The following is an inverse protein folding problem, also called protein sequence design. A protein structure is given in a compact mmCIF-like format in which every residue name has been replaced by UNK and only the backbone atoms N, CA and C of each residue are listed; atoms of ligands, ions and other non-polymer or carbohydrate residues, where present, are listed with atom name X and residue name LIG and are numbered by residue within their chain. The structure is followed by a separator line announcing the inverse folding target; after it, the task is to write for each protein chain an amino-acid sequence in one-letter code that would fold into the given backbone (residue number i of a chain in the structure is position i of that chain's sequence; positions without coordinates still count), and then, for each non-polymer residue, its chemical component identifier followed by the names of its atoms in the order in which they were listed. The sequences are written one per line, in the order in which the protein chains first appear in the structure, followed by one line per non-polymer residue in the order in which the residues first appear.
data_IF_540151177247
#
_entry.id   IF_540151177247
#
_cell.length_a   1.000
_cell.length_b   1.000
_cell.length_c   1.000
_cell.angle_alpha   90.00
_cell.angle_beta   90.00
_cell.angle_gamma   90.00
#
_symmetry.space_group_name_H-M   'P 1'
#
loop_
_entity.id
_entity.type
_entity.pdbx_description
1 polymer ?
#
# COMPACT_ATOMS: atom_id res chain seq x y z
N UNK A 1 12.16 8.29 8.53
CA UNK A 1 11.16 7.41 7.69
C UNK A 1 12.31 6.58 6.87
N UNK A 2 12.29 5.02 6.71
CA UNK A 2 13.08 4.11 6.63
C UNK A 2 12.69 3.67 4.88
N UNK A 3 13.71 3.40 3.52
CA UNK A 3 13.62 2.95 3.13
C UNK A 3 13.82 1.49 3.13
N UNK A 4 12.75 0.73 2.82
CA UNK A 4 13.29 -1.29 2.73
C UNK A 4 14.18 -1.28 1.93
N UNK A 5 14.94 -2.19 2.17
CA UNK A 5 15.25 -3.27 0.97
C UNK A 5 14.83 -4.55 1.22
N UNK A 6 15.52 -5.31 0.32
CA UNK A 6 14.86 -6.81 -0.06
C UNK A 6 15.58 -7.53 1.30
N UNK A 7 16.29 -7.19 1.82
CA UNK A 7 17.15 -7.61 3.12
C UNK A 7 16.51 -7.24 4.11
N UNK A 8 15.29 -6.56 4.43
CA UNK A 8 14.59 -6.37 5.55
C UNK A 8 13.78 -6.90 6.15
N UNK A 9 13.91 -8.05 6.23
CA UNK A 9 13.00 -9.46 6.36
C UNK A 9 11.99 -9.24 7.06
N UNK A 10 12.61 -8.46 8.60
CA UNK A 10 11.32 -7.95 9.18
C UNK A 10 10.15 -7.30 9.46
N UNK A 11 10.80 -6.42 8.42
CA UNK A 11 9.72 -5.08 8.08
C UNK A 11 8.98 -5.63 7.02
N UNK A 12 9.80 -6.43 6.17
CA UNK A 12 8.35 -7.09 5.43
C UNK A 12 7.40 -7.91 5.64
N UNK A 13 8.05 -9.36 6.73
CA UNK A 13 6.89 -9.55 7.37
C UNK A 13 5.61 -8.79 7.97
N UNK A 14 6.11 -7.85 8.81
CA UNK A 14 5.53 -6.60 9.02
C UNK A 14 4.05 -5.67 8.05
N UNK A 15 4.71 -5.77 6.95
CA UNK A 15 3.93 -5.24 5.80
C UNK A 15 3.27 -6.03 5.13
N UNK A 16 3.89 -7.65 4.89
CA UNK A 16 2.49 -8.33 4.73
C UNK A 16 1.74 -8.86 5.36
N UNK A 17 1.97 -8.93 6.41
CA UNK A 17 0.81 -8.97 7.52
C UNK A 17 -0.45 -8.22 7.73
N UNK A 18 0.14 -6.93 7.21
CA UNK A 18 -0.78 -6.05 7.44
C UNK A 18 -1.54 -5.48 6.30
N UNK A 19 -0.85 -5.72 5.02
CA UNK A 19 -1.46 -5.96 3.73
C UNK A 19 -2.53 -6.96 3.39
N UNK A 20 -2.42 -8.10 3.93
CA UNK A 20 -3.43 -9.32 4.29
C UNK A 20 -4.43 -9.06 4.88
N UNK A 21 -4.12 -8.33 6.39
CA UNK A 21 -5.51 -8.20 6.99
C UNK A 21 -6.30 -7.23 5.93
N UNK A 22 -5.81 -6.04 5.34
CA UNK A 22 -6.09 -4.69 5.14
C UNK A 22 -7.27 -6.11 3.49
N UNK A 23 -6.72 -6.68 2.68
CA UNK A 23 -6.94 -7.61 2.02
C UNK A 23 -8.65 -7.90 2.48
N UNK A 24 -8.55 -8.67 3.72
CA UNK A 24 -9.40 -9.41 4.71
C UNK A 24 -10.44 -8.86 4.90
N UNK A 25 -10.41 -7.66 5.12
CA UNK A 25 -11.22 -6.50 5.76
C UNK A 25 -12.06 -6.17 4.71
N UNK A 26 -12.28 -6.44 3.63
CA UNK A 26 -12.91 -6.14 2.38
C UNK A 26 -14.00 -7.31 2.03
N UNK A 27 -13.60 -8.80 2.57
CA UNK A 27 -14.21 -9.79 2.13
C UNK A 27 -14.94 -10.32 3.43
N UNK A 28 -16.19 -11.49 3.37
CA UNK A 28 -16.78 -11.58 4.43
C UNK A 28 -16.32 -13.07 4.46
N UNK A 29 -15.08 -13.10 3.75
CA UNK A 29 -14.62 -14.85 3.77
C UNK A 29 -13.28 -14.79 4.57
N UNK A 30 -13.49 -15.59 5.61
CA UNK A 30 -11.99 -15.11 5.91
C UNK A 30 -11.77 -16.74 5.35
N UNK A 31 -9.78 -16.35 5.11
CA UNK A 31 -9.79 -18.00 4.42
C UNK A 31 -8.90 -18.51 5.48
N UNK A 32 -8.43 -19.75 5.21
CA UNK A 32 -7.66 -20.79 6.46
C UNK A 32 -6.23 -20.27 5.73
N UNK A 33 -6.04 -19.65 4.37
CA UNK A 33 -4.96 -19.47 4.13
C UNK A 33 -3.97 -18.45 4.43
N UNK A 34 -4.58 -17.60 5.52
CA UNK A 34 -3.99 -17.09 6.33
C UNK A 34 -2.45 -16.60 5.79
N UNK A 35 -1.57 -17.47 6.47
CA UNK A 35 -0.21 -17.45 7.04
C UNK A 35 0.42 -18.11 5.63
N UNK A 36 -0.35 -18.43 4.56
CA UNK A 36 0.02 -18.86 3.26
C UNK A 36 0.44 -18.10 2.24
N UNK A 37 -1.14 -16.72 2.14
CA UNK A 37 -0.77 -15.36 1.90
C UNK A 37 0.58 -14.58 2.09
N UNK A 38 0.37 -14.17 3.35
CA UNK A 38 1.43 -13.60 4.05
C UNK A 38 2.84 -14.16 3.81
N UNK A 39 3.17 -15.18 3.42
CA UNK A 39 4.55 -16.00 3.41
C UNK A 39 4.69 -15.18 1.61
N UNK A 40 3.36 -15.30 0.51
CA UNK A 40 3.65 -15.16 -0.65
C UNK A 40 3.55 -13.82 -0.93
N UNK A 41 3.34 -12.68 -0.27
CA UNK A 41 3.33 -11.31 0.07
C UNK A 41 5.29 -11.05 0.15
N UNK A 42 5.58 -11.77 1.35
CA UNK A 42 7.02 -11.46 1.55
C UNK A 42 7.50 -11.44 0.72
N UNK A 43 7.58 -13.25 -0.34
CA UNK A 43 8.40 -12.89 -1.75
C UNK A 43 8.02 -12.38 -2.25
N UNK A 44 6.49 -11.89 -2.71
CA UNK A 44 6.41 -10.95 -4.35
C UNK A 44 7.00 -9.13 -3.82
N UNK A 45 6.95 -8.87 -2.13
CA UNK A 45 7.90 -7.78 -1.99
C UNK A 45 9.13 -7.87 -2.12
N UNK A 46 9.75 -8.95 -1.51
CA UNK A 46 11.36 -8.67 -1.04
C UNK A 46 11.72 -8.73 -3.10
N UNK A 47 11.15 -9.69 -3.78
CA UNK A 47 11.43 -9.53 -5.18
C UNK A 47 11.13 -8.76 -5.96
N UNK A 48 10.14 -7.85 -5.82
CA UNK A 48 10.28 -6.44 -6.71
C UNK A 48 10.96 -5.82 -5.78
N UNK A 49 11.51 -5.54 -4.49
CA UNK A 49 12.46 -4.87 -3.55
C UNK A 49 13.72 -5.15 -4.72
N UNK A 50 14.32 -6.06 -4.68
CA UNK A 50 15.27 -6.17 -5.62
C UNK A 50 15.55 -6.17 -6.84
N UNK A 51 14.07 -6.70 -7.81
CA UNK A 51 14.45 -6.97 -9.45
C UNK A 51 13.75 -5.39 -9.76
N UNK A 52 12.57 -5.39 -9.41
CA UNK A 52 11.66 -4.13 -10.43
C UNK A 52 12.05 -3.28 -9.45
N UNK A 53 13.17 -2.60 -8.27
CA UNK A 53 12.95 -1.52 -7.87
C UNK A 53 11.82 -0.66 -6.65
N UNK A 54 10.90 -1.43 -7.03
CA UNK A 54 9.71 -0.92 -5.95
C UNK A 54 10.16 0.09 -4.47
N UNK A 55 9.21 1.02 -4.54
CA UNK A 55 9.38 2.14 -3.35
C UNK A 55 8.52 1.59 -2.13
N UNK A 56 9.03 0.86 -0.87
CA UNK A 56 8.57 0.99 0.24
C UNK A 56 9.28 1.25 1.14
N UNK A 57 8.64 3.03 1.72
CA UNK A 57 8.43 3.54 3.37
C UNK A 57 7.87 2.96 4.00
N UNK A 58 8.73 3.20 5.22
CA UNK A 58 8.16 2.70 6.71
C UNK A 58 8.34 4.07 7.60
N UNK A 59 7.44 4.47 8.68
CA UNK A 59 7.53 5.13 9.59
C UNK A 59 7.41 4.51 11.35
N UNK A 60 8.44 4.57 11.51
CA UNK A 60 8.70 3.99 12.94
C UNK A 60 8.57 5.17 14.28
N UNK A 61 8.40 4.31 15.59
CA UNK A 61 8.70 5.62 16.65
C UNK A 61 9.90 5.41 17.22
N UNK A 62 10.05 5.56 18.24
CA UNK A 62 11.77 5.29 18.85
C UNK A 62 11.93 3.56 19.23
N UNK A 63 11.17 2.94 19.43
CA UNK A 63 11.73 1.57 20.07
C UNK A 63 11.69 0.91 18.40
N UNK A 64 11.22 1.38 17.69
CA UNK A 64 11.83 0.68 16.06
C UNK A 64 10.29 -0.05 15.56
N UNK A 65 9.03 0.52 16.08
CA UNK A 65 7.64 -0.13 15.31
C UNK A 65 7.47 0.13 14.89
N UNK A 66 6.66 -0.07 13.69
CA UNK A 66 5.95 0.64 12.75
C UNK A 66 4.57 1.07 12.78
N UNK A 67 4.70 2.72 12.82
CA UNK A 67 3.41 3.45 12.89
C UNK A 67 2.67 3.24 11.25
N UNK A 68 3.63 3.27 10.46
CA UNK A 68 2.77 3.32 9.03
C UNK A 68 3.97 2.87 7.97
N UNK A 69 3.20 2.34 6.94
CA UNK A 69 3.83 2.32 5.55
C UNK A 69 2.92 2.45 4.52
N UNK A 70 4.48 2.41 3.35
CA UNK A 70 3.41 2.47 1.58
C UNK A 70 4.17 2.13 0.78
N UNK A 71 3.84 1.26 0.10
CA UNK A 71 3.85 -0.02 -1.09
C UNK A 71 3.61 0.39 -2.28
N UNK A 72 5.02 1.02 -3.41
CA UNK A 72 4.57 1.51 -4.45
C UNK A 72 5.50 0.77 -5.36
N UNK A 73 4.71 0.32 -7.02
CA UNK A 73 5.82 -0.45 -8.04
C UNK A 73 5.38 0.66 -8.74
N UNK A 74 6.56 0.45 -9.60
CA UNK A 74 6.25 1.33 -10.96
C UNK A 74 6.23 0.23 -12.07
N UNK A 75 5.41 0.83 -13.31
CA UNK A 75 5.12 -0.31 -14.57
C UNK A 75 5.79 0.93 -15.86
N UNK A 76 7.10 0.32 -16.08
CA UNK A 76 7.65 1.15 -17.48
C UNK A 76 6.53 0.98 -18.64
N UNK A 77 6.24 0.32 -19.10
CA UNK A 77 4.94 -0.26 -20.24
C UNK A 77 4.22 1.18 -20.03
N UNK A 78 3.55 1.52 -19.37
CA UNK A 78 2.16 2.35 -18.94
C UNK A 78 3.25 3.59 -17.99
N UNK A 79 4.16 3.51 -18.31
CA UNK A 79 4.54 5.16 -17.42
C UNK A 79 3.77 5.35 -15.79
N UNK A 80 3.61 3.92 -15.38
CA UNK A 80 2.74 4.61 -14.23
C UNK A 80 3.01 3.54 -12.84
N UNK A 81 2.98 4.64 -11.35
CA UNK A 81 2.94 3.80 -10.54
C UNK A 81 1.71 3.73 -9.79
N UNK A 82 1.56 2.26 -9.23
CA UNK A 82 0.76 1.77 -8.56
C UNK A 82 0.82 1.67 -6.94
N UNK A 83 0.05 2.44 -5.92
CA UNK A 83 0.27 2.42 -4.66
C UNK A 83 -0.52 1.63 -4.32
N UNK A 84 0.59 -0.11 -4.31
CA UNK A 84 -0.01 -1.49 -3.81
C UNK A 84 -0.78 -1.63 -2.25
N UNK A 85 -0.16 -0.62 -1.30
CA UNK A 85 -0.43 -1.06 -0.07
C UNK A 85 0.26 0.59 0.67
N UNK A 86 -1.06 1.24 1.63
CA UNK A 86 -0.89 2.18 2.06
C UNK A 86 -1.58 1.56 3.33
N UNK A 87 -0.85 1.94 4.74
CA UNK A 87 -1.38 1.63 5.95
C UNK A 87 -0.81 2.89 7.21
N UNK A 88 -1.67 3.65 7.77
CA UNK A 88 -1.12 3.76 9.26
C UNK A 88 -2.19 3.45 10.17
N UNK A 89 -1.14 3.31 11.11
CA UNK A 89 -1.75 2.54 12.77
C UNK A 89 -2.69 3.34 13.47
N UNK A 90 -3.92 2.64 13.76
CA UNK A 90 -5.04 3.44 14.12
C UNK A 90 -4.56 4.48 15.47
N UNK A 91 -3.39 4.32 16.00
CA UNK A 91 -2.98 4.69 17.08
C UNK A 91 -2.33 6.36 16.61
N UNK A 92 -1.58 6.11 15.61
CA UNK A 92 -0.77 7.27 14.91
C UNK A 92 -1.84 8.04 13.74
N UNK A 93 -3.32 7.79 13.36
CA UNK A 93 -3.86 8.77 12.26
C UNK A 93 -3.82 9.90 13.16
N UNK A 94 -4.16 10.83 11.66
CA UNK A 94 -4.45 12.54 11.55
C UNK A 94 -2.94 13.15 12.30
N UNK A 95 -1.74 12.21 12.14
CA UNK A 95 -0.79 13.18 12.01
C UNK A 95 0.37 13.22 10.62
N UNK A 96 -0.43 12.96 9.46
CA UNK A 96 -0.01 13.45 8.27
C UNK A 96 0.97 12.28 7.97
N UNK A 97 0.87 11.02 8.24
CA UNK A 97 1.78 9.95 7.60
C UNK A 97 1.21 9.69 6.21
N UNK A 98 0.23 9.48 6.35
CA UNK A 98 -0.50 9.25 4.61
C UNK A 98 0.46 10.77 4.09
N UNK A 99 -0.28 11.10 3.84
CA UNK A 99 0.14 12.81 3.21
C UNK A 99 1.85 12.32 2.49
N UNK A 100 2.43 12.24 3.62
CA UNK A 100 3.92 12.44 3.75
C UNK A 100 4.13 11.20 2.87
N UNK A 101 3.61 10.16 3.44
CA UNK A 101 3.88 8.59 2.26
C UNK A 101 3.95 8.88 0.52
N UNK A 102 2.65 9.74 1.00
CA UNK A 102 2.28 9.65 -0.71
C UNK A 102 3.30 11.05 -1.53
N UNK A 103 2.82 11.68 -0.37
CA UNK A 103 4.18 12.95 -1.12
C UNK A 103 5.89 12.60 -1.40
N UNK A 104 6.12 11.60 -1.09
CA UNK A 104 7.45 10.73 -0.99
C UNK A 104 7.58 9.83 -2.66
N UNK A 105 6.20 9.16 -2.46
CA UNK A 105 6.09 8.28 -3.54
C UNK A 105 5.85 9.59 -4.38
N UNK A 106 5.67 10.58 -4.76
CA UNK A 106 4.98 10.91 -5.69
C UNK A 106 6.60 11.70 -6.43
N UNK A 107 7.16 11.77 -5.52
CA UNK A 107 8.52 12.42 -6.28
C UNK A 107 9.32 11.23 -6.25
N UNK A 108 9.27 9.87 -6.03
CA UNK A 108 10.12 8.98 -6.50
C UNK A 108 9.19 8.55 -7.67
N UNK A 109 8.09 8.79 -8.28
CA UNK A 109 7.46 8.28 -9.42
C UNK A 109 7.93 9.20 -10.31
N UNK A 110 7.87 10.63 -10.00
CA UNK A 110 8.11 11.59 -10.91
C UNK A 110 10.14 11.41 -12.00
N UNK A 111 10.83 10.69 -10.79
CA UNK A 111 12.22 10.54 -10.72
C UNK A 111 12.34 9.19 -11.52
N UNK A 112 10.94 8.28 -11.40
CA UNK A 112 11.14 6.92 -12.48
C UNK A 112 10.74 7.25 -13.68
N UNK A 113 10.02 8.66 -14.34
CA UNK A 113 9.37 8.90 -15.16
C UNK A 113 8.23 8.70 -15.47
N UNK A 114 7.59 8.14 -14.40
CA UNK A 114 6.13 7.96 -14.39
C UNK A 114 5.35 8.96 -14.70
N UNK A 115 3.96 9.22 -15.34
CA UNK A 115 3.06 10.02 -15.89
C UNK A 115 1.87 10.12 -15.27
N UNK A 116 1.42 9.08 -14.41
CA UNK A 116 0.25 9.00 -13.49
C UNK A 116 0.81 8.12 -11.98
N UNK A 117 0.12 8.15 -11.41
CA UNK A 117 -0.21 7.18 -9.71
C UNK A 117 -1.62 7.16 -10.01
N UNK A 118 -1.65 5.45 -9.61
CA UNK A 118 -2.85 4.96 -9.65
C UNK A 118 -2.98 4.25 -7.93
N UNK A 119 -4.25 4.18 -7.05
CA UNK A 119 -4.87 3.37 -6.23
C UNK A 119 -5.90 2.97 -6.28
N UNK A 120 -6.21 1.73 -5.42
CA UNK A 120 -7.31 1.56 -4.78
C UNK A 120 -7.68 2.17 -3.43
N UNK A 121 -8.84 2.58 -3.68
CA UNK A 121 -9.92 2.78 -2.30
C UNK A 121 -11.16 2.39 -1.97
N UNK A 122 -11.17 2.01 -0.97
CA UNK A 122 -12.90 1.37 -0.52
C UNK A 122 -13.70 2.53 -0.77
N UNK A 123 -14.47 2.58 -1.18
CA UNK A 123 -15.42 3.69 -1.03
C UNK A 123 -16.25 4.03 0.22
N UNK A 124 -16.20 2.95 1.38
CA UNK A 124 -16.80 3.28 2.76
C UNK A 124 -15.54 4.05 3.10
N UNK A 125 -13.80 4.31 2.50
CA UNK A 125 -13.05 5.20 2.93
C UNK A 125 -13.19 6.37 3.02
N UNK A 126 -13.93 7.34 3.23
CA UNK A 126 -13.97 8.53 2.55
C UNK A 126 -13.14 9.79 3.31
N UNK A 127 -12.62 9.36 4.54
CA UNK A 127 -11.30 9.99 5.12
C UNK A 127 -9.81 10.00 3.65
N UNK A 128 -10.07 8.89 3.14
CA UNK A 128 -8.75 8.20 1.75
C UNK A 128 -9.25 9.14 0.75
N UNK A 129 -10.46 9.23 1.06
CA UNK A 129 -10.98 9.70 -0.87
C UNK A 129 -10.84 11.21 -0.65
N UNK A 130 -11.08 11.83 0.20
CA UNK A 130 -11.33 13.33 0.63
C UNK A 130 -9.23 13.88 0.54
N UNK A 131 -8.64 12.82 1.58
CA UNK A 131 -6.95 13.32 1.17
C UNK A 131 -6.45 12.85 -0.17
N UNK A 132 -7.07 11.98 -0.65
CA UNK A 132 -6.71 11.74 -2.38
C UNK A 132 -6.75 13.20 -3.17
N UNK A 133 -8.28 13.31 -3.26
CA UNK A 133 -9.15 14.76 -3.70
C UNK A 133 -8.31 16.38 -2.99
N UNK A 134 -7.67 16.30 -2.42
CA UNK A 134 -6.94 17.05 -1.61
C UNK A 134 -5.51 17.05 -1.93
N UNK A 135 -4.94 16.09 -2.48
CA UNK A 135 -3.65 15.93 -3.24
C UNK A 135 -4.17 15.67 -4.63
N UNK A 136 -5.05 16.07 -5.36
CA UNK A 136 -4.88 16.14 -6.87
C UNK A 136 -5.39 14.62 -7.52
N UNK A 137 -5.79 13.54 -6.72
CA UNK A 137 -6.39 12.71 -7.08
C UNK A 137 -8.00 12.65 -7.83
N UNK A 138 -8.19 11.79 -8.39
CA UNK A 138 -9.60 11.90 -9.05
C UNK A 138 -9.67 10.19 -9.11
N UNK A 139 -11.31 10.65 -9.40
CA UNK A 139 -11.93 9.04 -9.48
C UNK A 139 -11.63 8.72 -11.24
N UNK A 140 -10.92 7.91 -11.27
CA UNK A 140 -10.93 7.38 -12.84
C UNK A 140 -11.89 6.37 -13.38
N UNK A 141 -12.19 5.46 -12.28
CA UNK A 141 -12.88 4.26 -12.76
C UNK A 141 -13.62 3.63 -11.43
N UNK A 142 -14.70 3.12 -12.00
CA UNK A 142 -15.11 2.22 -10.44
C UNK A 142 -14.95 0.62 -11.15
N UNK A 143 -15.13 0.24 -9.95
CA UNK A 143 -15.25 -1.48 -9.77
C UNK A 143 -16.34 -1.88 -9.02
N UNK A 144 -17.10 -2.43 -10.06
CA UNK A 144 -18.69 -2.79 -9.28
C UNK A 144 -19.25 -4.09 -9.29
N UNK A 145 -19.34 -4.56 -8.57
CA UNK A 145 -19.54 -6.25 -8.30
C UNK A 145 -21.27 -6.64 -8.10
N UNK A 146 -21.42 -7.93 -8.19
CA UNK A 146 -22.66 -8.57 -7.46
C UNK A 146 -22.00 -9.51 -6.91
N UNK A 147 -23.04 -9.68 -5.68
CA UNK A 147 -23.02 -11.00 -5.43
C UNK A 147 -23.40 -12.17 -5.60
N UNK A 148 -22.94 -13.55 -5.98
CA UNK A 148 -23.39 -14.47 -6.45
C UNK A 148 -24.21 -15.45 -5.05
N UNK A 149 -23.73 -15.03 -3.87
CA UNK A 149 -24.35 -15.71 -3.21
C UNK A 149 -25.69 -15.79 -2.83
N UNK A 150 -26.79 -16.38 -2.08
CA UNK A 150 -27.74 -16.43 -1.43
C UNK A 150 -27.45 -16.29 0.15
N UNK A 151 -28.52 -15.02 0.04
CA UNK A 151 -28.51 -14.54 1.45
C UNK A 151 -28.99 -15.79 2.24
#
# INVERSE_FOLDING_TARGET
MILLTYEDSDYIHRVATEHVKLLQSDTLIRTQGTQIEIALYEEMIAHRLRYAGDWLGIVTDREEHMKAYAWAHYEPANAQVTIESLYVDPEHRQQGYATELKQQIEKWAKSQGARQIIGTVQQSNQAMVELNEALGYRVDKYIMSKSLEES
#
